data_IF_085892688963
#
_entry.id   IF_085892688963
#
_cell.length_a   1.000
_cell.length_b   1.000
_cell.length_c   1.000
_cell.angle_alpha   90.00
_cell.angle_beta   90.00
_cell.angle_gamma   90.00
#
_symmetry.space_group_name_H-M   'P 1'
#
loop_
_entity.id
_entity.type
_entity.pdbx_description
1 polymer ?
#
# COMPACT_ATOMS: atom_id res chain seq x y z
N UNK A 1 -26.58 11.97 -22.14
CA UNK A 1 -26.00 11.69 -21.00
C UNK A 1 -26.78 12.28 -19.88
N UNK A 2 -27.77 11.33 -19.12
CA UNK A 2 -28.59 11.76 -17.75
C UNK A 2 -27.52 11.77 -16.72
N UNK A 3 -27.39 13.11 -16.25
CA UNK A 3 -27.17 13.64 -14.82
C UNK A 3 -27.23 12.57 -14.01
N UNK A 4 -26.65 11.13 -13.32
CA UNK A 4 -27.05 10.80 -12.31
C UNK A 4 -26.51 11.78 -11.16
N UNK A 5 -27.97 12.11 -10.17
CA UNK A 5 -27.84 12.67 -9.01
C UNK A 5 -27.20 11.60 -7.79
N UNK A 6 -25.86 11.53 -7.89
CA UNK A 6 -25.39 10.97 -6.81
C UNK A 6 -25.56 11.76 -5.21
N UNK A 7 -26.25 11.36 -4.25
CA UNK A 7 -27.13 11.74 -3.47
C UNK A 7 -25.75 11.59 -2.04
N UNK A 8 -25.10 10.65 -1.93
CA UNK A 8 -24.14 10.07 -0.93
C UNK A 8 -23.10 9.06 -1.67
N UNK A 9 -21.66 9.13 -1.05
CA UNK A 9 -20.60 8.29 -1.09
C UNK A 9 -19.91 7.45 -0.02
N UNK A 10 -20.11 6.23 0.10
CA UNK A 10 -19.74 5.56 1.34
C UNK A 10 -18.83 5.00 1.30
N UNK A 11 -17.63 4.81 2.14
CA UNK A 11 -16.55 4.26 1.83
C UNK A 11 -16.68 2.96 3.11
N UNK A 12 -16.34 2.13 2.78
CA UNK A 12 -17.01 0.74 3.97
C UNK A 12 -16.03 -0.39 3.78
N UNK A 13 -15.03 -1.49 4.67
CA UNK A 13 -14.67 -2.36 4.73
C UNK A 13 -15.69 -3.34 5.13
N UNK A 14 -16.37 -4.36 4.20
CA UNK A 14 -16.99 -5.25 4.31
C UNK A 14 -16.53 -6.53 5.68
N UNK A 15 -15.16 -6.74 5.48
CA UNK A 15 -14.65 -7.38 6.58
C UNK A 15 -14.31 -6.51 7.72
N UNK A 16 -15.26 -6.75 8.94
CA UNK A 16 -15.51 -6.33 10.18
C UNK A 16 -16.68 -5.49 9.94
N UNK A 17 -17.46 -5.23 8.73
CA UNK A 17 -18.56 -4.23 9.02
C UNK A 17 -18.51 -2.87 9.36
N UNK A 18 -17.15 -2.15 8.94
CA UNK A 18 -16.45 -1.01 9.36
C UNK A 18 -16.95 0.18 8.22
N UNK A 19 -17.41 1.00 8.49
CA UNK A 19 -17.92 2.57 7.42
C UNK A 19 -16.41 3.79 7.72
N UNK A 20 -15.64 3.80 7.27
CA UNK A 20 -14.37 4.66 6.78
C UNK A 20 -14.56 6.26 7.07
N UNK A 21 -15.24 6.28 5.97
CA UNK A 21 -15.92 7.93 5.41
C UNK A 21 -17.26 7.63 4.73
N UNK A 22 -18.07 8.94 4.92
CA UNK A 22 -19.21 9.52 3.87
C UNK A 22 -19.15 10.45 3.55
N UNK A 23 -19.65 11.22 2.23
CA UNK A 23 -19.66 12.33 1.64
C UNK A 23 -21.08 12.20 1.28
N UNK A 24 -21.79 13.67 1.57
CA UNK A 24 -23.38 12.97 1.39
C UNK A 24 -23.59 14.60 0.58
N UNK A 25 -24.52 15.02 0.12
CA UNK A 25 -24.97 16.51 -0.55
C UNK A 25 -25.42 17.18 0.59
N UNK A 26 -26.07 16.84 1.87
CA UNK A 26 -26.95 17.58 2.55
C UNK A 26 -25.63 17.69 3.84
N UNK A 27 -24.86 16.65 4.76
CA UNK A 27 -23.73 16.54 5.47
C UNK A 27 -22.34 17.12 5.30
N UNK A 28 -22.01 16.83 4.06
CA UNK A 28 -20.79 17.02 3.38
C UNK A 28 -20.08 16.16 3.59
N UNK A 29 -18.78 15.66 3.23
CA UNK A 29 -18.00 14.72 3.90
C UNK A 29 -17.57 14.83 5.44
N UNK A 30 -17.10 13.44 5.97
CA UNK A 30 -17.12 12.94 7.11
C UNK A 30 -16.36 11.97 7.56
N UNK A 31 -15.04 11.90 7.64
CA UNK A 31 -14.45 10.82 8.29
C UNK A 31 -15.15 10.29 9.83
N UNK A 32 -14.92 8.84 9.72
CA UNK A 32 -15.57 7.92 10.96
C UNK A 32 -14.59 8.08 12.16
N UNK A 33 -14.90 8.84 13.46
CA UNK A 33 -14.13 8.97 14.73
C UNK A 33 -12.58 7.99 14.77
N UNK A 34 -12.85 6.85 14.63
CA UNK A 34 -12.29 5.39 14.23
C UNK A 34 -11.09 5.33 13.61
N UNK A 35 -11.55 6.17 12.63
CA UNK A 35 -10.29 6.17 11.45
C UNK A 35 -9.79 8.07 10.74
N UNK A 36 -10.40 9.05 12.00
CA UNK A 36 -9.62 10.23 11.63
C UNK A 36 -8.31 10.75 11.51
N UNK A 37 -7.39 9.76 12.23
CA UNK A 37 -5.94 9.84 12.13
C UNK A 37 -5.18 8.67 10.77
N UNK A 38 -6.02 7.90 10.24
CA UNK A 38 -5.59 7.38 9.03
C UNK A 38 -6.23 7.55 7.61
N UNK A 39 -7.77 8.21 7.85
CA UNK A 39 -8.08 8.01 6.55
C UNK A 39 -8.55 9.60 6.03
N UNK A 40 -7.98 9.80 5.07
CA UNK A 40 -8.11 11.64 4.61
C UNK A 40 -8.58 11.10 3.52
N UNK A 41 -9.76 12.53 2.89
CA UNK A 41 -10.26 12.51 1.23
C UNK A 41 -9.17 13.42 0.55
N UNK A 42 -9.17 12.65 -0.47
CA UNK A 42 -8.27 13.08 -1.58
C UNK A 42 -9.32 14.60 -2.55
N UNK A 43 -10.28 13.77 -2.65
CA UNK A 43 -11.56 14.11 -3.79
C UNK A 43 -12.56 14.18 -2.27
N UNK A 44 -13.66 15.06 -2.42
CA UNK A 44 -14.59 14.77 -1.16
C UNK A 44 -15.92 15.06 -2.46
N UNK A 45 -15.77 15.52 -3.51
CA UNK A 45 -17.25 15.70 -4.62
C UNK A 45 -18.09 13.73 -4.55
N UNK A 46 -19.37 14.10 -4.90
CA UNK A 46 -20.34 13.66 -5.55
C UNK A 46 -19.90 12.51 -6.62
N UNK A 47 -19.50 12.97 -7.81
CA UNK A 47 -19.19 12.36 -9.26
C UNK A 47 -17.45 12.41 -8.97
N UNK A 48 -16.48 12.63 -8.01
CA UNK A 48 -15.48 11.97 -8.04
C UNK A 48 -14.88 12.75 -6.53
N UNK A 49 -14.93 10.96 -6.07
CA UNK A 49 -14.56 10.89 -4.53
C UNK A 49 -13.49 9.77 -4.31
N UNK A 50 -12.54 9.62 -3.58
CA UNK A 50 -11.63 8.97 -3.42
C UNK A 50 -10.57 9.72 -2.01
N UNK A 51 -10.30 8.76 -1.50
CA UNK A 51 -9.34 8.94 0.41
C UNK A 51 -8.14 7.93 0.29
N UNK A 52 -7.72 8.48 0.70
CA UNK A 52 -5.90 8.06 1.18
C UNK A 52 -6.03 7.35 2.88
N UNK A 53 -5.71 5.97 2.87
CA UNK A 53 -5.29 5.51 3.98
C UNK A 53 -3.88 5.34 4.14
N UNK A 54 -3.53 6.42 5.24
CA UNK A 54 -2.40 6.66 5.79
C UNK A 54 -1.96 5.83 6.75
N UNK A 55 -0.17 4.95 6.35
CA UNK A 55 0.41 4.29 7.60
C UNK A 55 -0.26 3.41 7.41
N UNK A 56 -0.34 2.40 6.75
CA UNK A 56 -1.03 1.37 5.77
C UNK A 56 0.07 -0.27 6.70
N UNK A 57 -1.10 -0.91 7.66
CA UNK A 57 -0.05 -1.72 8.59
C UNK A 57 -0.84 -3.24 7.85
N UNK A 58 -0.47 -4.68 8.24
CA UNK A 58 -0.79 -5.79 8.54
C UNK A 58 -2.41 -5.95 7.83
N UNK A 59 -3.00 -5.42 9.36
CA UNK A 59 -4.69 -5.28 9.48
C UNK A 59 -5.36 -4.69 8.63
N UNK A 60 -4.93 -3.73 7.45
CA UNK A 60 -5.23 -2.85 6.32
C UNK A 60 -5.40 -3.47 4.95
N UNK A 61 -4.84 -4.84 5.00
CA UNK A 61 -5.07 -5.84 4.27
C UNK A 61 -6.68 -6.07 3.63
N UNK A 62 -7.02 -6.53 2.85
CA UNK A 62 -8.52 -6.24 2.33
C UNK A 62 -8.89 -5.69 1.27
N UNK A 63 -10.28 -5.83 1.08
CA UNK A 63 -11.04 -5.20 0.05
C UNK A 63 -11.80 -4.14 0.44
N UNK A 64 -12.01 -2.57 0.59
CA UNK A 64 -12.96 -1.53 0.53
C UNK A 64 -14.12 -1.66 -0.76
N UNK A 65 -14.89 -1.01 -0.06
CA UNK A 65 -15.87 -0.30 -1.61
C UNK A 65 -16.47 0.99 -1.00
N UNK A 66 -16.33 1.81 -2.12
CA UNK A 66 -16.96 2.79 -2.23
C UNK A 66 -18.74 2.34 -3.09
N UNK A 67 -19.31 2.94 -2.43
CA UNK A 67 -20.99 3.05 -2.76
C UNK A 67 -21.31 4.45 -2.93
N UNK A 68 -21.65 4.78 -4.18
CA UNK A 68 -22.43 5.93 -4.98
C UNK A 68 -24.00 5.82 -4.74
N UNK A 69 -24.32 6.08 -3.60
CA UNK A 69 -25.74 6.13 -3.82
C UNK A 69 -26.49 7.27 -4.60
N UNK A 70 -27.48 6.87 -5.67
CA UNK A 70 -27.56 7.79 -6.48
C UNK A 70 -29.90 7.53 -6.69
N UNK A 71 -30.02 8.69 -7.02
CA UNK A 71 -30.85 8.56 -6.98
C UNK A 71 -31.91 9.04 -8.16
N UNK A 72 -33.08 8.03 -9.00
CA UNK A 72 -33.53 6.59 -8.73
C UNK A 72 -32.56 5.39 -9.12
N UNK A 73 -31.63 5.18 -9.63
CA UNK A 73 -31.23 4.35 -10.31
C UNK A 73 -30.59 3.22 -8.48
N UNK A 74 -30.11 3.70 -7.95
CA UNK A 74 -29.86 2.82 -6.65
C UNK A 74 -28.26 3.27 -6.30
N UNK A 75 -27.88 2.35 -5.75
CA UNK A 75 -26.79 1.89 -5.30
C UNK A 75 -25.36 1.66 -6.46
N UNK A 76 -24.45 2.27 -6.89
CA UNK A 76 -23.42 2.05 -7.63
C UNK A 76 -22.18 1.44 -6.53
N UNK A 77 -21.30 0.21 -6.95
CA UNK A 77 -20.49 -0.21 -5.62
C UNK A 77 -19.07 -0.05 -6.57
N UNK A 78 -18.02 0.41 -6.40
CA UNK A 78 -16.46 0.31 -6.40
C UNK A 78 -15.95 -0.35 -5.86
N UNK A 79 -15.11 -1.51 -5.83
CA UNK A 79 -14.60 -2.23 -5.09
C UNK A 79 -12.55 -1.77 -5.50
N UNK A 80 -12.07 -1.99 -4.23
CA UNK A 80 -10.68 -1.60 -4.30
C UNK A 80 -9.86 -2.23 -3.46
N UNK A 81 -9.03 -3.23 -3.84
CA UNK A 81 -8.17 -4.12 -2.53
C UNK A 81 -6.87 -3.40 -2.55
N UNK A 82 -6.47 -3.74 -1.29
CA UNK A 82 -5.00 -3.29 -0.32
C UNK A 82 -4.38 -4.29 -0.43
N UNK A 83 -3.06 -4.70 -0.92
CA UNK A 83 -1.88 -6.42 -0.18
C UNK A 83 -0.82 -5.30 -0.27
N UNK A 84 -0.52 -5.89 0.72
CA UNK A 84 1.13 -5.77 1.18
C UNK A 84 1.45 -7.01 0.62
N UNK A 85 3.31 -6.49 0.29
CA UNK A 85 4.38 -7.62 0.12
C UNK A 85 5.30 -7.29 0.81
N UNK A 86 5.98 -8.11 1.30
CA UNK A 86 7.33 -8.41 2.00
C UNK A 86 8.07 -8.54 0.84
N UNK A 87 9.30 -7.78 0.64
CA UNK A 87 10.52 -7.64 -0.02
C UNK A 87 11.69 -8.06 0.82
N UNK A 88 12.07 -8.71 0.74
CA UNK A 88 13.85 -8.92 1.22
C UNK A 88 15.38 -9.17 -0.22
N UNK A 89 16.10 -8.54 0.71
CA UNK A 89 17.22 -8.91 -0.40
C UNK A 89 18.53 -8.77 0.79
N UNK A 90 19.32 -9.96 0.38
CA UNK A 90 20.67 -10.50 1.04
C UNK A 90 21.81 -10.71 0.18
N UNK A 91 23.07 -9.61 0.66
CA UNK A 91 23.67 -9.49 0.08
C UNK A 91 25.62 -10.07 1.10
N UNK A 92 26.39 -10.75 0.58
CA UNK A 92 27.23 -11.31 1.28
C UNK A 92 28.56 -10.46 0.64
N UNK A 93 29.82 -10.32 1.57
CA UNK A 93 30.46 -9.39 1.12
C UNK A 93 31.89 -9.18 2.34
N UNK A 94 33.08 -8.73 1.61
CA UNK A 94 34.22 -8.10 2.88
C UNK A 94 35.01 -7.32 1.97
N UNK A 95 34.72 -5.56 2.73
CA UNK A 95 33.63 -5.88 3.75
C UNK A 95 32.72 -5.28 3.69
N UNK A 96 31.01 -5.36 4.93
CA UNK A 96 29.95 -5.54 5.18
C UNK A 96 29.61 -4.41 3.98
N UNK A 97 28.55 -4.98 2.98
CA UNK A 97 27.73 -4.89 2.06
C UNK A 97 26.43 -3.65 2.74
N UNK A 98 26.55 -2.53 2.24
CA UNK A 98 25.59 -1.45 2.37
C UNK A 98 24.06 -1.92 1.62
N UNK A 99 23.01 -2.55 2.08
CA UNK A 99 22.04 -2.83 1.36
C UNK A 99 20.61 -1.87 1.07
N UNK A 100 20.50 -1.37 -0.05
CA UNK A 100 19.14 -0.25 -0.35
C UNK A 100 17.83 -0.89 -1.29
N UNK A 101 16.89 -0.73 -0.59
CA UNK A 101 15.81 -1.23 -1.51
C UNK A 101 14.79 -0.25 -2.19
N UNK A 102 14.76 -0.29 -3.23
CA UNK A 102 14.04 1.24 -3.98
C UNK A 102 12.96 0.55 -4.64
N UNK A 103 12.08 1.35 -4.86
CA UNK A 103 10.69 0.99 -6.22
C UNK A 103 10.32 2.39 -7.13
N UNK A 104 10.67 2.15 -8.22
CA UNK A 104 10.54 3.12 -9.27
C UNK A 104 9.37 3.83 -9.90
N UNK A 105 8.17 3.02 -9.08
CA UNK A 105 6.83 3.16 -9.65
C UNK A 105 6.12 4.07 -8.06
N UNK A 106 5.71 5.19 -8.74
CA UNK A 106 5.06 6.65 -7.72
C UNK A 106 4.03 5.77 -6.55
N UNK A 107 2.93 5.17 -7.43
CA UNK A 107 2.12 4.38 -6.48
C UNK A 107 2.38 3.29 -5.68
N UNK A 108 3.71 2.92 -5.56
CA UNK A 108 4.16 2.31 -4.60
C UNK A 108 5.12 2.74 -3.65
N UNK A 109 5.31 1.98 -2.10
CA UNK A 109 5.74 2.57 -1.07
C UNK A 109 6.65 2.07 0.13
N UNK A 110 7.81 1.54 0.42
CA UNK A 110 7.81 0.81 1.42
C UNK A 110 7.95 1.47 2.71
N UNK A 111 7.48 0.72 3.74
CA UNK A 111 7.54 0.59 5.28
C UNK A 111 8.27 -0.21 5.92
N UNK A 112 8.33 0.07 6.99
CA UNK A 112 8.74 -0.65 7.98
C UNK A 112 9.78 -1.20 7.24
N UNK A 113 11.14 -1.03 7.36
CA UNK A 113 12.63 -1.14 7.18
C UNK A 113 12.84 -2.10 7.83
N UNK A 114 14.04 -3.44 8.05
CA UNK A 114 14.65 -4.05 9.29
C UNK A 114 15.96 -4.51 8.20
N UNK A 115 17.04 -4.42 9.21
CA UNK A 115 18.31 -4.52 8.35
C UNK A 115 18.74 -5.72 9.51
N UNK A 116 19.63 -6.76 9.01
CA UNK A 116 19.89 -7.89 9.76
C UNK A 116 21.18 -8.08 9.27
N UNK A 117 22.49 -8.39 9.79
CA UNK A 117 24.06 -8.83 9.57
C UNK A 117 24.58 -9.89 10.16
N UNK A 118 24.88 -10.47 9.05
CA UNK A 118 25.24 -12.36 9.84
C UNK A 118 26.96 -12.14 9.78
N UNK A 119 28.19 -12.30 10.30
CA UNK A 119 29.32 -12.93 10.28
C UNK A 119 29.30 -14.49 10.00
N UNK A 120 30.24 -14.66 9.04
CA UNK A 120 30.16 -16.42 8.61
C UNK A 120 31.41 -16.54 9.09
N UNK A 121 31.76 -17.30 9.13
CA UNK A 121 33.14 -18.34 9.56
C UNK A 121 34.34 -18.43 8.35
N UNK A 122 34.16 -17.79 7.29
CA UNK A 122 35.08 -17.66 6.26
C UNK A 122 35.56 -15.79 6.35
N UNK A 123 35.04 -15.75 7.26
CA UNK A 123 35.30 -13.78 7.88
C UNK A 123 34.75 -13.00 6.48
N UNK A 124 33.46 -13.46 5.51
CA UNK A 124 32.78 -12.51 5.07
C UNK A 124 31.36 -11.57 5.91
N UNK A 125 30.57 -10.66 5.79
CA UNK A 125 29.43 -10.33 6.13
C UNK A 125 28.14 -10.68 5.24
N UNK A 126 27.17 -10.99 6.43
CA UNK A 126 25.84 -11.30 4.87
C UNK A 126 25.08 -10.40 5.32
N UNK A 127 24.44 -9.11 5.17
CA UNK A 127 23.41 -8.70 5.25
C UNK A 127 22.43 -8.58 4.06
N UNK A 128 21.14 -9.08 5.25
CA UNK A 128 19.77 -8.75 4.98
C UNK A 128 18.79 -7.56 4.99
N UNK A 129 18.35 -6.90 4.45
CA UNK A 129 17.40 -5.76 4.65
C UNK A 129 16.23 -6.28 3.97
N UNK A 130 15.05 -6.38 4.65
CA UNK A 130 13.59 -6.60 4.47
C UNK A 130 12.55 -5.27 4.41
N UNK A 131 11.89 -5.34 3.63
CA UNK A 131 10.26 -3.92 3.30
C UNK A 131 9.27 -4.26 3.66
N UNK A 132 8.42 -3.96 3.81
CA UNK A 132 6.71 -4.02 3.80
C UNK A 132 6.67 -3.16 2.39
N UNK A 133 6.13 -3.91 0.86
CA UNK A 133 5.94 -2.88 -0.09
C UNK A 133 4.64 -3.13 0.17
N UNK A 134 3.78 -1.58 0.00
CA UNK A 134 2.18 -1.49 -0.04
C UNK A 134 2.27 -0.70 -1.43
N UNK A 135 0.93 -0.69 -1.72
CA UNK A 135 0.44 -0.05 -2.78
C UNK A 135 -0.55 -0.57 -4.16
N UNK A 136 -1.39 0.13 -4.81
CA UNK A 136 -2.52 -0.25 -5.11
C UNK A 136 -2.14 -0.56 -7.01
N UNK A 137 -2.68 -1.88 -7.73
CA UNK A 137 -2.89 -2.35 -8.55
C UNK A 137 -2.20 -3.14 -9.42
N UNK A 138 -2.59 -4.55 -9.53
CA UNK A 138 -2.47 -4.61 -11.15
C UNK A 138 -1.16 -6.19 -11.34
N UNK A 139 -0.28 -5.47 -11.42
CA UNK A 139 1.20 -6.44 -11.77
C UNK A 139 2.26 -5.31 -11.24
N UNK A 140 3.25 -5.24 -10.04
CA UNK A 140 4.38 -5.28 -9.36
C UNK A 140 4.99 -5.07 -10.58
N UNK A 141 5.63 -4.06 -11.18
CA UNK A 141 5.90 -4.22 -12.76
C UNK A 141 7.86 -4.33 -12.39
N UNK A 142 8.42 -4.00 -11.51
CA UNK A 142 9.75 -3.67 -11.07
C UNK A 142 9.98 -3.49 -9.30
N UNK A 143 10.65 -4.73 -8.97
CA UNK A 143 11.61 -3.70 -7.72
C UNK A 143 12.95 -4.30 -7.65
N UNK A 144 13.48 -3.02 -7.39
CA UNK A 144 14.95 -2.64 -7.14
C UNK A 144 15.50 -3.14 -5.98
N UNK A 145 16.93 -4.09 -5.75
CA UNK A 145 17.29 -3.99 -4.51
C UNK A 145 19.24 -3.64 -5.15
N UNK A 146 19.49 -2.34 -4.64
CA UNK A 146 21.18 -2.60 -4.93
C UNK A 146 21.94 -3.16 -3.52
N UNK A 147 22.74 -3.29 -3.70
CA UNK A 147 23.98 -3.78 -2.73
C UNK A 147 25.55 -3.28 -2.79
N UNK A 148 25.90 -2.17 -2.47
CA UNK A 148 27.36 -1.81 -2.12
C UNK A 148 28.03 -1.95 -1.30
N UNK A 149 29.10 -2.67 -2.23
CA UNK A 149 30.43 -3.58 -0.99
C UNK A 149 31.46 -1.99 -1.82
N UNK A 150 31.77 -0.80 -1.26
CA UNK A 150 32.97 -0.34 -1.83
C UNK A 150 32.70 -0.05 -3.92
N UNK A 151 31.85 1.07 -4.22
CA UNK A 151 31.82 1.40 -5.47
C UNK A 151 31.21 0.16 -6.29
N UNK A 152 31.19 -0.96 -6.49
CA UNK A 152 30.73 -1.95 -7.12
C UNK A 152 29.31 -2.33 -6.76
N UNK A 153 27.89 -3.01 -7.93
CA UNK A 153 26.76 -2.66 -7.48
C UNK A 153 26.83 -4.22 -7.98
N UNK A 154 26.32 -5.17 -7.08
CA UNK A 154 26.03 -6.43 -7.37
C UNK A 154 23.96 -6.53 -7.19
N UNK A 155 23.24 -6.74 -8.04
CA UNK A 155 21.89 -6.90 -8.02
C UNK A 155 21.52 -8.48 -7.44
N UNK A 156 20.65 -8.71 -6.62
CA UNK A 156 20.22 -9.89 -6.21
C UNK A 156 18.49 -9.59 -6.10
N UNK A 157 18.01 -9.99 -6.99
CA UNK A 157 16.38 -10.11 -7.20
C UNK A 157 15.67 -11.21 -6.68
N UNK A 158 15.32 -11.51 -4.99
CA UNK A 158 14.31 -12.54 -4.90
C UNK A 158 12.82 -11.93 -4.75
N UNK A 159 11.77 -12.54 -5.39
CA UNK A 159 10.39 -12.80 -5.68
C UNK A 159 10.27 -13.59 -4.61
N UNK A 160 9.49 -13.59 -3.54
CA UNK A 160 9.06 -14.04 -2.47
C UNK A 160 7.54 -14.31 -2.90
N UNK A 161 7.58 -15.52 -3.85
CA UNK A 161 6.19 -16.10 -3.85
C UNK A 161 5.19 -17.21 -2.97
N UNK A 162 4.87 -16.34 -1.94
CA UNK A 162 3.86 -17.00 -1.19
C UNK A 162 2.66 -17.35 -1.60
N UNK A 163 2.64 -18.83 -2.16
CA UNK A 163 1.47 -19.23 -2.95
C UNK A 163 0.44 -19.30 -1.85
N UNK A 164 -1.11 -18.72 -2.20
CA UNK A 164 -2.32 -19.79 -2.00
C UNK A 164 -2.98 -18.87 -3.04
#
# INVERSE_FOLDING_TARGET
MQNKDVVQVTWWKPEGDKTLATSSKHFGPRVIPDFIDKVEFKDDGLQNNSIVIRNLTEQDEGCYQCLFNSYPDGAFIGVTCIKLYVVSCSATGRPAPTVTLRVLQQDLHFSNYSSVSVTNTNGTVAVTTTAVLSGYRGNITEVGCAARVLSVITFLLKRNHQNR
#
